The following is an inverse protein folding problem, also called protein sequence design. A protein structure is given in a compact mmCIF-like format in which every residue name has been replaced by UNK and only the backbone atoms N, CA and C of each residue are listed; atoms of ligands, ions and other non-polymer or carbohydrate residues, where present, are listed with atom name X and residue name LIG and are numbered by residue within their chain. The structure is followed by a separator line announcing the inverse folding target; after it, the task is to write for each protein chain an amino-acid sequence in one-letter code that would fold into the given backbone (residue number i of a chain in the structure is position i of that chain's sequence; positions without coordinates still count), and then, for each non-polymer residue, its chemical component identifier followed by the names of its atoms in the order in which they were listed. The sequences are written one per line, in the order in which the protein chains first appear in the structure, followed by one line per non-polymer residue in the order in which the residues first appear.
data_IF_470118151358
#
_entry.id   IF_470118151358
#
_cell.length_a   1.000
_cell.length_b   1.000
_cell.length_c   1.000
_cell.angle_alpha   90.00
_cell.angle_beta   90.00
_cell.angle_gamma   90.00
#
_symmetry.space_group_name_H-M   'P 1'
#
loop_
_entity.id
_entity.type
_entity.pdbx_description
1 polymer ?
#
# COMPACT_ATOMS: atom_id res chain seq x y z
N UNK A 1 -19.10 -7.94 -13.82
CA UNK A 1 -18.93 -6.99 -14.49
C UNK A 1 -16.96 -7.18 -13.84
N UNK A 2 -16.26 -7.96 -15.38
CA UNK A 2 -15.22 -7.98 -15.10
C UNK A 2 -14.23 -6.68 -15.88
N UNK A 3 -13.96 -6.05 -14.28
CA UNK A 3 -12.61 -4.90 -14.69
C UNK A 3 -11.29 -5.09 -15.56
N UNK A 4 -11.42 -5.20 -16.53
CA UNK A 4 -10.29 -5.11 -17.74
C UNK A 4 -9.61 -3.72 -17.10
N UNK A 5 -9.09 -3.61 -16.52
CA UNK A 5 -7.93 -3.14 -16.48
C UNK A 5 -6.90 -2.89 -16.95
N UNK A 6 -5.78 -1.56 -17.73
CA UNK A 6 -5.00 -2.01 -18.86
C UNK A 6 -3.65 -2.27 -17.85
N UNK A 7 -3.17 -3.25 -18.27
CA UNK A 7 -2.18 -4.35 -18.24
C UNK A 7 -1.39 -3.77 -17.38
N UNK A 8 -0.89 -2.56 -17.87
CA UNK A 8 0.15 -1.45 -16.98
C UNK A 8 -0.27 -1.44 -15.59
N UNK A 9 -1.38 -1.43 -15.31
CA UNK A 9 -1.58 -1.10 -14.08
C UNK A 9 -0.97 -1.90 -13.22
N UNK A 10 -0.86 -3.52 -13.72
CA UNK A 10 -0.37 -4.66 -12.78
C UNK A 10 0.98 -4.15 -12.85
N UNK A 11 1.73 -3.71 -13.57
CA UNK A 11 3.11 -3.97 -13.98
C UNK A 11 4.30 -3.16 -13.08
N UNK A 12 3.31 -2.62 -12.00
CA UNK A 12 4.41 -1.26 -11.52
C UNK A 12 4.90 -2.62 -10.37
N UNK A 13 6.49 -2.05 -10.23
CA UNK A 13 7.13 -3.11 -9.33
C UNK A 13 7.30 -1.32 -8.00
N UNK A 14 6.80 -2.45 -6.87
CA UNK A 14 6.75 -1.30 -5.92
C UNK A 14 8.51 -1.28 -5.00
N UNK A 15 9.15 -0.69 -5.90
CA UNK A 15 10.72 -0.55 -5.34
C UNK A 15 11.16 0.43 -4.31
N UNK A 16 9.98 1.28 -4.37
CA UNK A 16 9.50 2.06 -3.31
C UNK A 16 9.12 1.73 -1.66
N UNK A 17 8.36 0.02 -1.71
CA UNK A 17 8.48 -0.18 -0.10
C UNK A 17 9.31 -1.11 -0.03
N UNK A 18 9.95 -1.46 -0.84
CA UNK A 18 11.08 -2.62 -0.76
C UNK A 18 12.07 -2.37 -0.13
N UNK A 19 12.71 -0.75 -0.20
CA UNK A 19 13.94 -0.51 0.67
C UNK A 19 13.58 0.05 2.03
N UNK A 20 11.85 -0.13 1.97
CA UNK A 20 11.72 -0.35 3.95
C UNK A 20 11.65 -1.47 4.57
N UNK A 21 12.48 -2.33 3.96
CA UNK A 21 11.94 -3.53 4.55
C UNK A 21 13.02 -3.62 5.53
N UNK A 22 12.76 -4.16 6.66
CA UNK A 22 14.03 -4.31 7.82
C UNK A 22 14.94 -5.55 7.63
N UNK A 23 16.02 -5.30 7.71
CA UNK A 23 17.47 -6.09 7.94
C UNK A 23 17.16 -7.31 8.62
N UNK A 24 17.32 -8.75 7.83
CA UNK A 24 16.74 -9.55 8.85
C UNK A 24 15.56 -10.60 8.38
N UNK A 25 14.65 -9.74 7.22
CA UNK A 25 13.67 -10.50 7.33
C UNK A 25 13.80 -11.12 6.52
N UNK A 26 13.51 -12.78 6.54
CA UNK A 26 12.99 -13.22 5.77
C UNK A 26 11.79 -13.85 5.03
N UNK A 27 10.89 -13.86 5.37
CA UNK A 27 9.20 -14.08 4.91
C UNK A 27 8.29 -12.76 4.78
N UNK A 28 8.15 -12.87 3.48
CA UNK A 28 7.55 -11.69 3.17
C UNK A 28 6.13 -12.37 2.74
N UNK A 29 4.79 -11.24 2.83
CA UNK A 29 3.67 -11.51 2.29
C UNK A 29 3.30 -10.34 1.60
N UNK A 30 2.95 -10.34 0.48
CA UNK A 30 2.79 -8.92 -0.58
C UNK A 30 1.01 -9.18 -0.77
N UNK A 31 0.37 -8.65 0.02
CA UNK A 31 -1.19 -8.34 -0.36
C UNK A 31 -1.46 -7.36 -2.52
N UNK A 32 -2.24 -7.94 -2.66
CA UNK A 32 -2.07 -7.38 -4.21
C UNK A 32 -0.83 -7.30 -4.79
N UNK A 33 -0.56 -8.75 -5.24
CA UNK A 33 0.68 -8.76 -5.93
C UNK A 33 0.75 -8.75 -7.52
N UNK A 34 -0.50 -8.67 -7.95
CA UNK A 34 -1.10 -8.58 -9.58
C UNK A 34 -0.06 -9.59 -10.31
N UNK A 35 0.70 -8.91 -11.56
CA UNK A 35 1.66 -9.94 -12.45
C UNK A 35 3.23 -10.05 -11.65
N UNK A 36 3.53 -9.81 -10.69
CA UNK A 36 4.55 -10.19 -9.82
C UNK A 36 5.80 -9.34 -9.98
N UNK A 37 5.81 -8.26 -10.22
CA UNK A 37 6.84 -7.01 -10.64
C UNK A 37 7.44 -6.99 -9.21
N UNK A 38 7.15 -6.68 -8.38
CA UNK A 38 7.53 -6.38 -6.76
C UNK A 38 8.08 -7.98 -6.24
N UNK A 39 7.84 -8.93 -6.37
CA UNK A 39 7.86 -10.42 -6.09
C UNK A 39 9.35 -10.75 -6.98
N UNK A 40 9.59 -10.38 -8.47
CA UNK A 40 10.60 -10.84 -9.16
C UNK A 40 11.63 -9.52 -8.51
N UNK A 41 11.18 -8.26 -7.76
CA UNK A 41 12.32 -7.38 -7.54
C UNK A 41 13.19 -8.00 -6.02
N UNK A 42 11.90 -8.57 -5.35
CA UNK A 42 12.11 -9.27 -4.24
C UNK A 42 12.74 -10.41 -4.20
N UNK A 43 13.29 -11.21 -5.61
CA UNK A 43 14.02 -12.00 -5.50
C UNK A 43 15.16 -11.93 -5.78
N UNK A 44 15.31 -10.88 -6.82
CA UNK A 44 16.96 -10.15 -6.92
C UNK A 44 17.04 -9.43 -5.66
N UNK A 45 16.84 -9.38 -4.75
CA UNK A 45 17.69 -8.72 -3.25
C UNK A 45 17.93 -9.73 -2.28
N UNK A 46 17.27 -11.26 -3.04
CA UNK A 46 17.44 -12.46 -1.96
C UNK A 46 16.57 -12.92 -0.90
N UNK A 47 15.69 -12.11 -1.03
CA UNK A 47 14.54 -12.56 -0.07
C UNK A 47 13.98 -14.69 -0.46
N UNK A 48 14.25 -14.96 0.77
CA UNK A 48 13.87 -16.03 0.73
C UNK A 48 12.28 -17.13 0.46
N UNK A 49 11.56 -16.49 1.55
CA UNK A 49 9.93 -16.72 1.18
C UNK A 49 9.32 -15.72 0.81
N UNK A 50 8.35 -15.76 -0.48
CA UNK A 50 7.77 -14.81 -0.60
C UNK A 50 6.57 -15.23 -1.15
N UNK A 51 5.42 -15.09 -0.41
CA UNK A 51 3.84 -15.66 -0.90
C UNK A 51 2.83 -13.63 -0.74
N UNK A 52 2.33 -13.87 -2.51
CA UNK A 52 1.14 -12.96 -2.82
C UNK A 52 0.26 -13.73 -2.32
N UNK A 53 -0.69 -12.78 -2.06
CA UNK A 53 -2.31 -12.53 -2.42
C UNK A 53 -2.93 -11.49 -3.39
N UNK A 54 -3.88 -12.58 -4.58
CA UNK A 54 -3.93 -11.66 -5.71
C UNK A 54 -5.96 -11.59 -5.77
N UNK A 55 -6.07 -11.05 -6.31
CA UNK A 55 -7.82 -11.18 -6.68
C UNK A 55 -7.92 -11.47 -8.10
N UNK A 56 -7.25 -11.30 -8.71
CA UNK A 56 -6.99 -11.96 -10.40
C UNK A 56 -6.23 -13.00 -10.84
N UNK A 57 -7.14 -13.65 -11.03
CA UNK A 57 -6.19 -15.19 -11.62
C UNK A 57 -5.25 -15.14 -12.19
N UNK A 58 -5.55 -14.69 -13.45
CA UNK A 58 -5.17 -13.95 -14.78
C UNK A 58 -3.46 -13.14 -14.49
N UNK A 59 -3.49 -12.69 -13.82
CA UNK A 59 -2.55 -11.57 -13.09
C UNK A 59 -1.50 -12.73 -11.77
N UNK A 60 -1.83 -13.49 -11.13
CA UNK A 60 -1.70 -14.47 -10.34
C UNK A 60 -1.00 -15.48 -11.32
N UNK A 61 -1.21 -15.81 -12.26
CA UNK A 61 -0.87 -17.05 -13.01
C UNK A 61 0.39 -16.05 -13.32
N UNK A 62 0.62 -15.15 -13.84
CA UNK A 62 1.75 -14.39 -15.09
C UNK A 62 3.02 -14.31 -13.63
N UNK A 63 2.47 -13.71 -12.77
CA UNK A 63 3.11 -13.78 -11.37
C UNK A 63 4.35 -14.88 -10.53
N UNK A 64 3.23 -16.13 -11.04
CA UNK A 64 3.74 -16.99 -9.95
C UNK A 64 4.93 -17.62 -10.41
N UNK A 65 5.90 -17.19 -11.27
CA UNK A 65 7.20 -17.72 -11.18
C UNK A 65 8.29 -16.82 -10.04
N UNK A 66 7.75 -15.50 -9.17
CA UNK A 66 8.45 -14.94 -8.68
C UNK A 66 8.21 -15.11 -7.15
N UNK A 67 7.01 -16.16 -6.92
CA UNK A 67 6.45 -16.43 -5.66
C UNK A 67 6.85 -17.52 -5.34
N UNK A 68 7.26 -18.32 -4.18
CA UNK A 68 6.82 -19.83 -3.49
C UNK A 68 5.90 -20.04 -3.74
N UNK A 69 4.58 -18.95 -3.16
CA UNK A 69 3.22 -19.41 -3.28
C UNK A 69 2.34 -18.56 -3.70
N UNK A 70 1.50 -18.01 -4.26
CA UNK A 70 0.02 -17.00 -4.58
C UNK A 70 -0.72 -17.42 -4.09
N UNK A 71 -1.25 -17.15 -3.01
CA UNK A 71 -3.35 -17.42 -2.57
C UNK A 71 -3.98 -16.30 -3.30
N UNK A 72 -5.00 -17.03 -4.05
CA UNK A 72 -6.00 -16.43 -5.59
C UNK A 72 -7.11 -16.22 -4.35
N UNK A 73 -7.83 -15.34 -4.44
CA UNK A 73 -8.98 -14.31 -3.68
C UNK A 73 -8.53 -13.39 -3.06
N UNK A 74 -10.39 -12.85 -2.80
CA UNK A 74 -10.29 -11.43 -2.11
C UNK A 74 -9.74 -11.59 -0.63
N UNK A 75 -9.13 -11.10 -0.58
CA UNK A 75 -8.04 -10.32 1.21
C UNK A 75 -9.19 -10.35 2.26
N UNK A 76 -10.26 -9.49 1.77
CA UNK A 76 -11.54 -9.22 2.53
C UNK A 76 -12.24 -10.66 2.98
N UNK A 77 -12.26 -11.68 2.44
CA UNK A 77 -13.09 -13.02 2.32
C UNK A 77 -12.27 -14.28 2.56
N UNK A 78 -10.96 -14.35 2.16
CA UNK A 78 -9.87 -15.21 2.39
C UNK A 78 -9.53 -15.15 3.83
N UNK A 79 -9.36 -17.06 4.46
CA UNK A 79 -8.99 -17.27 5.47
C UNK A 79 -7.07 -17.22 5.19
N UNK A 80 -6.14 -16.80 5.52
CA UNK A 80 -4.96 -16.80 5.10
C UNK A 80 -4.30 -18.37 5.31
N UNK A 81 -4.14 -19.37 4.59
CA UNK A 81 -3.54 -21.05 4.56
C UNK A 81 -2.29 -20.75 5.52
N UNK A 82 -1.90 -19.71 6.69
CA UNK A 82 -0.91 -19.81 7.53
C UNK A 82 -0.73 -20.02 8.84
N UNK A 83 0.10 -20.34 9.35
CA UNK A 83 0.74 -20.04 11.00
C UNK A 83 0.70 -19.00 11.54
N UNK A 84 0.18 -18.64 12.67
CA UNK A 84 0.16 -17.80 13.60
C UNK A 84 1.33 -17.36 13.54
N UNK A 85 2.08 -16.13 13.25
CA UNK A 85 3.22 -15.33 13.82
C UNK A 85 4.31 -15.76 12.40
N UNK A 86 3.96 -16.66 11.20
CA UNK A 86 4.47 -16.88 10.33
C UNK A 86 5.16 -15.72 9.29
N UNK A 87 4.88 -14.21 9.46
CA UNK A 87 5.22 -13.63 8.22
C UNK A 87 6.57 -12.80 8.93
N UNK A 88 7.65 -12.03 8.51
CA UNK A 88 8.51 -11.08 9.30
C UNK A 88 7.80 -9.76 8.89
N UNK A 89 7.43 -9.80 7.65
CA UNK A 89 7.18 -8.38 6.66
C UNK A 89 5.75 -8.28 5.88
N UNK A 90 4.70 -7.79 5.99
CA UNK A 90 3.86 -8.05 5.17
C UNK A 90 3.75 -6.02 4.43
N UNK A 91 3.65 -6.41 2.95
CA UNK A 91 3.52 -5.43 2.18
C UNK A 91 2.12 -5.09 1.50
N UNK A 92 1.47 -3.99 1.63
CA UNK A 92 0.11 -3.24 1.27
C UNK A 92 0.64 -2.18 0.10
N UNK A 93 1.07 -2.34 -0.78
CA UNK A 93 1.29 -1.41 -2.59
C UNK A 93 0.09 -0.72 -2.97
N UNK A 94 -0.80 0.53 -2.45
CA UNK A 94 -2.01 0.71 -2.94
C UNK A 94 -2.89 -0.28 -3.34
N UNK A 95 -3.29 -0.81 -1.68
CA UNK A 95 -4.28 -1.89 -1.22
C UNK A 95 -5.80 -1.32 -1.06
N UNK A 96 -5.04 -1.08 0.09
CA UNK A 96 -6.00 -0.62 1.56
C UNK A 96 -7.09 0.62 1.38
N UNK A 97 -6.70 0.85 0.35
CA UNK A 97 -7.96 2.49 -0.52
C UNK A 97 -8.84 1.44 -1.68
N UNK A 98 -8.78 -0.06 -1.74
CA UNK A 98 -8.94 -0.42 -2.57
C UNK A 98 -10.12 -1.32 -1.93
N UNK A 99 -9.97 -1.60 -0.77
CA UNK A 99 -10.91 -2.33 0.18
C UNK A 99 -12.54 -1.78 0.96
N UNK A 100 -13.47 -2.40 1.37
CA UNK A 100 -14.64 -2.06 1.82
C UNK A 100 -14.07 -1.85 3.25
N UNK A 101 -13.44 -2.55 3.70
CA UNK A 101 -12.90 -2.59 5.44
C UNK A 101 -11.81 -3.17 5.95
N UNK A 102 -10.61 -2.09 5.28
CA UNK A 102 -9.08 -2.26 5.52
C UNK A 102 -8.56 -2.31 6.90
N UNK A 103 -9.30 -2.17 8.19
CA UNK A 103 -9.57 -2.24 9.26
C UNK A 103 -9.93 -3.61 9.81
N UNK A 104 -10.41 -3.97 8.72
CA UNK A 104 -10.55 -5.78 9.96
C UNK A 104 -9.90 -6.34 8.83
N UNK A 105 -9.10 -6.48 7.65
CA UNK A 105 -8.18 -6.82 6.88
C UNK A 105 -6.83 -6.61 7.76
N UNK A 106 -6.38 -5.45 8.35
CA UNK A 106 -5.32 -5.14 8.74
C UNK A 106 -4.70 -5.99 10.58
N UNK A 107 -6.49 -6.16 11.41
CA UNK A 107 -6.12 -6.64 12.26
C UNK A 107 -6.41 -8.35 11.94
N UNK A 108 -7.13 -8.44 10.63
CA UNK A 108 -6.78 -10.34 10.54
C UNK A 108 -5.65 -11.04 10.40
N UNK A 109 -4.45 -9.63 9.21
CA UNK A 109 -3.59 -9.69 9.20
C UNK A 109 -2.35 -10.40 10.05
N UNK A 110 -3.07 -9.82 11.45
CA UNK A 110 -1.79 -9.19 12.86
C UNK A 110 -1.81 -11.13 13.57
N UNK A 111 -2.72 -11.84 12.91
CA UNK A 111 -2.84 -13.30 13.65
C UNK A 111 -1.78 -13.99 12.85
N UNK A 112 -1.24 -13.61 11.38
CA UNK A 112 0.02 -14.13 10.56
C UNK A 112 1.15 -13.08 10.82
N UNK A 113 1.24 -12.36 11.16
CA UNK A 113 2.47 -11.38 11.52
C UNK A 113 3.13 -11.95 12.58
N UNK A 114 4.46 -11.69 12.67
CA UNK A 114 5.22 -12.06 14.11
C UNK A 114 5.03 -11.04 15.24
N UNK A 115 5.20 -11.20 16.38
CA UNK A 115 5.60 -10.04 17.07
C UNK A 115 6.62 -9.13 16.83
N UNK A 116 6.75 -7.68 16.63
CA UNK A 116 7.46 -7.20 16.41
C UNK A 116 8.14 -7.56 14.63
N UNK A 117 7.28 -8.12 14.04
CA UNK A 117 7.14 -7.98 12.48
C UNK A 117 6.26 -6.38 11.83
N UNK A 118 6.86 -6.40 10.79
CA UNK A 118 6.40 -5.12 10.37
C UNK A 118 5.62 -5.05 9.29
N UNK A 119 4.91 -3.86 9.19
CA UNK A 119 3.07 -3.67 7.64
C UNK A 119 4.13 -2.34 7.17
N UNK A 120 4.37 -2.74 5.66
CA UNK A 120 4.99 -1.30 4.27
C UNK A 120 3.72 -1.17 4.12
N UNK A 121 2.77 -0.01 4.27
CA UNK A 121 1.91 0.76 3.24
C UNK A 121 1.99 1.33 2.45
N UNK A 122 1.41 1.66 0.97
CA UNK A 122 1.44 2.86 0.42
C UNK A 122 -0.17 3.48 0.37
N UNK A 123 -0.50 4.62 0.54
CA UNK A 123 -1.94 5.05 0.20
C UNK A 123 -1.66 6.26 -0.10
N UNK A 124 -2.62 6.78 -1.08
CA UNK A 124 -2.96 7.80 -1.25
C UNK A 124 -3.43 8.98 -0.54
N UNK A 125 -2.97 9.93 -0.52
CA UNK A 125 -3.20 11.89 0.18
C UNK A 125 -4.72 12.03 -0.49
N UNK A 126 -6.27 12.01 -0.33
CA UNK A 126 -7.02 12.87 -0.41
C UNK A 126 -6.57 14.64 -0.44
N UNK A 127 -6.17 14.98 0.43
CA UNK A 127 -5.60 16.11 1.16
C UNK A 127 -4.56 16.67 0.17
N UNK A 128 -4.21 16.17 -0.72
CA UNK A 128 -3.58 16.84 -1.96
C UNK A 128 -3.88 17.91 -2.72
N UNK A 129 -3.34 19.00 -2.56
CA UNK A 129 -3.84 20.60 -3.35
C UNK A 129 -4.42 20.36 -4.26
N UNK A 130 -4.10 19.53 -5.36
CA UNK A 130 -4.92 19.50 -6.53
C UNK A 130 -6.49 18.90 -6.59
N UNK A 131 -6.78 18.02 -5.99
CA UNK A 131 -8.51 17.34 -5.28
C UNK A 131 -8.89 18.73 -4.57
N UNK A 132 -8.14 19.16 -3.51
CA UNK A 132 -8.82 20.39 -2.82
C UNK A 132 -9.74 21.70 -3.73
N UNK A 133 -8.18 21.76 -4.46
CA UNK A 133 -8.55 23.19 -5.48
C UNK A 133 -9.76 22.77 -6.18
N UNK A 134 -9.96 21.91 -7.12
CA UNK A 134 -11.04 21.63 -7.71
C UNK A 134 -12.64 21.65 -6.69
N UNK A 135 -12.20 20.65 -5.71
CA UNK A 135 -13.08 20.53 -4.79
C UNK A 135 -13.92 22.02 -4.52
N UNK A 136 -12.92 22.93 -3.54
CA UNK A 136 -13.24 23.94 -2.89
C UNK A 136 -13.43 25.64 -4.12
N UNK A 137 -13.16 25.19 -5.28
CA UNK A 137 -12.91 26.31 -6.14
C UNK A 137 -13.85 26.14 -7.30
N UNK A 138 -14.22 25.02 -7.57
CA UNK A 138 -14.53 23.99 -8.36
C UNK A 138 -16.02 23.59 -8.30
N UNK A 139 -16.42 22.65 -7.32
CA UNK A 139 -16.84 22.18 -6.62
C UNK A 139 -17.02 20.62 -7.87
N UNK A 140 -16.39 20.21 -7.60
CA UNK A 140 -15.79 19.34 -8.59
C UNK A 140 -15.13 18.11 -7.89
N UNK A 141 -15.66 16.47 -8.01
CA UNK A 141 -15.11 15.56 -7.47
C UNK A 141 -15.19 14.96 -8.74
N UNK A 142 -14.45 14.70 -9.08
CA UNK A 142 -14.06 14.01 -10.64
C UNK A 142 -12.88 12.50 -10.39
N UNK A 143 -14.25 11.27 -10.82
CA UNK A 143 -13.13 10.15 -10.70
C UNK A 143 -12.61 10.12 -12.12
N UNK A 144 -10.92 9.11 -11.94
CA UNK A 144 -10.27 9.08 -12.97
C UNK A 144 -10.10 7.81 -12.88
N UNK A 145 -9.17 7.43 -14.23
CA UNK A 145 -9.32 5.88 -14.63
C UNK A 145 -7.66 5.29 -13.32
N UNK A 146 -6.59 6.26 -12.79
CA UNK A 146 -5.51 6.49 -12.26
C UNK A 146 -5.29 7.21 -11.38
N UNK A 147 -4.74 7.16 -10.05
CA UNK A 147 -4.58 8.32 -9.11
C UNK A 147 -4.88 8.41 -7.87
N UNK A 148 -5.32 9.41 -7.32
CA UNK A 148 -6.11 9.52 -5.67
C UNK A 148 -7.25 9.80 -6.28
N UNK A 149 -8.09 10.11 -7.21
CA UNK A 149 -9.17 9.48 -7.10
C UNK A 149 -9.57 8.83 -8.29
N UNK A 150 -8.83 7.38 -8.39
CA UNK A 150 -9.33 6.04 -9.08
C UNK A 150 -10.45 6.06 -8.66
N UNK A 151 -11.69 5.60 -9.89
CA UNK A 151 -12.72 5.15 -10.12
C UNK A 151 -12.94 3.78 -8.86
N UNK A 152 -12.12 3.18 -8.70
CA UNK A 152 -11.72 1.55 -8.19
C UNK A 152 -11.45 2.03 -6.12
N UNK A 153 -10.82 3.06 -6.05
CA UNK A 153 -11.04 3.74 -4.86
C UNK A 153 -12.09 3.73 -4.12
N UNK A 154 -12.06 2.61 -3.03
CA UNK A 154 -13.42 2.84 -2.19
C UNK A 154 -13.36 3.72 -0.43
N UNK A 155 -12.03 3.91 -0.46
CA UNK A 155 -11.45 4.53 0.59
C UNK A 155 -10.65 5.71 0.67
N UNK A 156 -10.85 6.85 0.76
CA UNK A 156 -9.97 8.23 0.54
C UNK A 156 -9.10 8.81 2.46
N UNK A 157 -8.50 8.29 2.32
CA UNK A 157 -7.08 8.71 3.67
C UNK A 157 -6.53 10.00 3.34
N UNK A 158 -6.38 10.56 4.70
CA UNK A 158 -5.70 11.79 5.21
C UNK A 158 -4.42 10.64 5.68
N UNK A 159 -3.28 11.63 6.34
CA UNK A 159 -2.46 11.14 7.25
C UNK A 159 -2.99 10.78 8.76
N UNK A 160 -3.61 11.86 8.78
CA UNK A 160 -4.64 11.71 10.30
C UNK A 160 -5.42 10.16 10.46
N UNK A 161 -5.92 9.87 9.57
CA UNK A 161 -6.91 9.06 9.17
C UNK A 161 -6.17 7.19 9.35
N UNK A 162 -5.01 7.63 8.30
CA UNK A 162 -3.96 6.36 8.53
C UNK A 162 -3.66 6.31 9.64
N UNK A 163 -2.80 7.37 10.46
CA UNK A 163 -2.55 6.70 11.69
C UNK A 163 -3.47 6.41 12.64
N UNK A 164 -4.94 6.98 12.75
CA UNK A 164 -5.63 6.05 13.20
C UNK A 164 -6.22 4.83 12.85
N UNK A 165 -6.27 4.28 11.84
CA UNK A 165 -6.68 2.98 11.36
C UNK A 165 -5.60 1.87 11.73
N UNK A 166 -4.25 2.60 11.37
CA UNK A 166 -3.15 1.74 12.06
C UNK A 166 -2.99 1.73 13.43
N UNK A 167 -3.53 2.32 14.30
CA UNK A 167 -3.20 2.41 15.71
C UNK A 167 -4.11 1.75 15.95
N UNK A 168 -5.99 1.93 15.59
CA UNK A 168 -6.54 0.91 16.02
C UNK A 168 -6.48 -0.24 15.60
N UNK A 169 -5.78 -0.72 14.27
CA UNK A 169 -5.55 -2.34 14.25
C UNK A 169 -4.55 -2.71 15.22
N UNK A 170 -4.07 -2.29 15.88
CA UNK A 170 -2.81 -2.85 16.90
C UNK A 170 -1.75 -2.43 16.07
N UNK A 171 -1.09 -1.35 15.62
CA UNK A 171 0.13 -1.18 14.72
C UNK A 171 0.67 -0.11 15.71
N UNK A 172 2.13 0.30 15.80
CA UNK A 172 3.06 1.26 16.05
C UNK A 172 3.87 1.89 15.04
N UNK A 173 3.18 2.93 14.38
CA UNK A 173 4.37 3.82 13.37
C UNK A 173 5.25 4.00 13.41
N UNK A 174 6.46 3.46 12.99
CA UNK A 174 7.98 3.55 12.84
C UNK A 174 8.32 4.61 11.81
N UNK A 175 7.93 4.56 10.74
CA UNK A 175 8.66 5.56 9.63
C UNK A 175 7.46 6.06 8.83
N UNK A 176 7.91 7.04 8.50
CA UNK A 176 6.95 8.10 7.22
C UNK A 176 7.86 8.49 6.52
N UNK A 177 7.32 8.03 4.76
CA UNK A 177 7.71 8.65 3.83
C UNK A 177 6.50 9.04 3.05
N UNK A 178 7.09 10.51 2.15
CA UNK A 178 6.19 11.21 1.57
C UNK A 178 6.66 11.40 -0.15
N UNK A 179 5.86 11.02 -0.72
CA UNK A 179 5.87 11.28 -2.04
C UNK A 179 5.46 12.47 -2.63
N UNK A 180 5.67 13.77 -3.22
CA UNK A 180 5.26 14.61 -3.37
C UNK A 180 5.33 14.66 -5.28
N UNK A 181 4.41 14.74 -5.92
CA UNK A 181 4.64 15.40 -7.36
C UNK A 181 5.98 16.57 -7.51
N UNK A 182 6.98 16.43 -8.50
CA UNK A 182 8.23 16.87 -8.39
C UNK A 182 8.32 17.89 -8.50
N UNK A 183 8.07 19.08 -8.05
CA UNK A 183 8.04 20.30 -8.12
C UNK A 183 9.07 21.03 -7.64
N UNK A 184 10.46 21.05 -8.38
CA UNK A 184 11.60 21.77 -7.14
C UNK A 184 10.96 23.17 -6.60
N UNK A 185 10.25 23.94 -6.98
CA UNK A 185 9.31 25.08 -5.89
C UNK A 185 8.79 24.85 -4.63
N UNK A 186 8.75 23.15 -5.03
CA UNK A 186 8.32 22.71 -3.18
C UNK A 186 9.28 22.49 -2.19
N UNK A 187 10.54 22.68 -2.64
CA UNK A 187 11.60 22.55 -1.60
C UNK A 187 11.47 24.26 -1.12
N UNK A 188 11.16 25.13 -1.84
CA UNK A 188 11.40 26.58 -1.28
C UNK A 188 9.91 26.77 -0.56
N UNK A 189 9.02 26.24 -1.16
CA UNK A 189 7.76 26.54 0.24
C UNK A 189 7.86 25.56 1.54
N UNK A 190 8.50 24.63 1.64
CA UNK A 190 8.83 23.99 2.53
C UNK A 190 9.84 24.61 3.67
N UNK A 191 10.34 25.87 3.69
CA UNK A 191 11.00 26.55 4.64
C UNK A 191 9.54 28.03 5.07
N UNK A 192 8.80 28.23 3.97
CA UNK A 192 7.87 29.03 4.78
C UNK A 192 6.81 28.56 5.35
N UNK A 193 6.18 27.54 4.49
CA UNK A 193 4.81 27.05 5.16
C UNK A 193 4.77 26.19 6.05
N UNK A 194 5.69 26.32 7.55
CA UNK A 194 5.33 24.60 8.79
C UNK A 194 4.74 23.60 8.09
N UNK A 195 4.74 22.67 8.97
CA UNK A 195 4.74 21.19 8.69
C UNK A 195 3.28 20.49 8.47
N UNK A 196 2.61 21.60 8.49
CA UNK A 196 0.90 20.94 8.15
C UNK A 196 0.71 21.44 6.67
N UNK A 197 1.03 22.72 6.01
CA UNK A 197 1.31 22.79 4.28
C UNK A 197 1.59 22.30 3.61
N UNK A 198 2.76 21.56 4.21
CA UNK A 198 3.22 20.33 3.14
C UNK A 198 2.47 19.07 3.16
N UNK A 199 1.63 18.75 4.02
CA UNK A 199 0.62 17.37 3.44
C UNK A 199 -0.10 17.77 2.12
N UNK A 200 -0.26 19.07 1.74
CA UNK A 200 -1.63 19.79 0.57
C UNK A 200 -0.21 19.03 -0.82
N UNK A 201 0.84 19.23 -0.39
CA UNK A 201 1.87 18.89 -1.28
C UNK A 201 2.31 17.24 -1.48
N UNK A 202 1.81 16.14 -1.06
CA UNK A 202 1.65 14.88 -0.64
C UNK A 202 0.65 14.10 -1.50
N UNK A 203 1.01 13.06 -2.23
CA UNK A 203 0.69 12.41 -3.56
C UNK A 203 0.32 11.22 -2.70
N UNK A 204 1.11 10.43 -1.81
CA UNK A 204 1.12 9.29 -1.64
C UNK A 204 1.84 9.48 -0.13
N UNK A 205 1.29 8.44 0.91
CA UNK A 205 2.42 8.31 1.88
C UNK A 205 3.11 6.85 2.13
N UNK A 206 4.12 6.87 1.91
CA UNK A 206 4.31 5.23 2.98
C UNK A 206 4.98 5.12 4.08
N UNK A 207 4.37 4.36 4.35
CA UNK A 207 4.36 4.44 6.07
C UNK A 207 4.91 2.65 6.26
N UNK A 208 5.64 2.70 7.07
CA UNK A 208 6.36 1.78 8.47
C UNK A 208 5.50 1.58 9.58
N UNK A 209 5.27 0.20 9.64
CA UNK A 209 4.49 0.01 11.28
C UNK A 209 4.73 -0.87 11.86
N UNK A 210 4.93 -1.22 13.16
CA UNK A 210 5.55 -2.70 13.78
C UNK A 210 4.15 -3.23 14.35
N UNK A 211 3.72 -4.50 14.42
CA UNK A 211 3.19 -4.97 14.96
C UNK A 211 3.39 -5.12 16.86
N UNK A 212 2.62 -4.76 17.55
CA UNK A 212 2.75 -4.53 19.21
C UNK A 212 2.74 -5.99 19.73
#
# INVERSE_FOLDING_TARGET
MKNERDPHYYSHTRVDLIQFIPSGTTKILEVGCGAGMTGKALRERGFEKIVGIEINEEMAQEGRAFYDQIVIGDVEKIRLPFEKEYFDCILYGDVLEHLVNPWQVLKDHQAVLKRGGTIICSIPNVRNYRILKNLIFRGRWEYTDDGILDRSHLRFFTLDSIQRMLKEAGYEIEGLAKRSSGAHWVKWIHRLLGSRLIEFLVRQYIIVARKR
#
